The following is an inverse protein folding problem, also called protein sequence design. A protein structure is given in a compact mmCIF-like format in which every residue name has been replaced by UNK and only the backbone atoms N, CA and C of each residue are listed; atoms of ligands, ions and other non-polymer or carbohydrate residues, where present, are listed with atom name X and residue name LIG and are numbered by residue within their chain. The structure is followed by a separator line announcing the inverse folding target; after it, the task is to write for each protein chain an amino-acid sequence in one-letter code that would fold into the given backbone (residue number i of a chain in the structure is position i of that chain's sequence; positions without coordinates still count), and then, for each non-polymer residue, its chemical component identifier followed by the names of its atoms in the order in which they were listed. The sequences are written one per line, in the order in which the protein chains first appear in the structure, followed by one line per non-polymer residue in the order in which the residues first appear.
data_IF_608603651819
#
_entry.id   IF_608603651819
#
_cell.length_a   1.000
_cell.length_b   1.000
_cell.length_c   1.000
_cell.angle_alpha   90.00
_cell.angle_beta   90.00
_cell.angle_gamma   90.00
#
_symmetry.space_group_name_H-M   'P 1'
#
loop_
_entity.id
_entity.type
_entity.pdbx_description
1 polymer ?
#
# COMPACT_ATOMS: atom_id res chain seq x y z
N UNK A 1 37.15 -29.89 -10.14
CA UNK A 1 37.33 -31.32 -9.93
C UNK A 1 36.22 -30.98 -8.37
N UNK A 2 35.17 -30.76 -8.46
CA UNK A 2 34.20 -30.42 -7.29
C UNK A 2 33.35 -31.18 -6.81
N UNK A 3 33.11 -31.51 -5.72
CA UNK A 3 31.96 -32.31 -5.50
C UNK A 3 30.34 -31.57 -5.05
N UNK A 4 29.77 -32.14 -6.02
CA UNK A 4 28.45 -31.89 -5.66
C UNK A 4 27.69 -32.54 -4.19
N UNK A 5 26.99 -31.63 -3.64
CA UNK A 5 26.21 -32.01 -2.48
C UNK A 5 24.54 -31.54 -2.80
N UNK A 6 23.77 -32.27 -3.26
CA UNK A 6 22.20 -32.66 -2.78
C UNK A 6 22.11 -33.60 -2.15
N UNK A 7 21.08 -33.19 -1.03
CA UNK A 7 20.00 -33.87 -0.74
C UNK A 7 19.66 -33.05 0.58
N UNK A 8 18.27 -33.13 0.52
CA UNK A 8 17.16 -33.29 1.32
C UNK A 8 16.69 -32.75 2.70
N UNK A 9 15.68 -32.23 2.97
CA UNK A 9 14.43 -33.27 4.14
C UNK A 9 13.23 -32.47 3.97
N UNK A 10 12.40 -33.31 3.30
CA UNK A 10 10.81 -33.33 3.46
C UNK A 10 10.32 -33.60 4.82
N UNK A 11 10.14 -32.56 5.76
CA UNK A 11 9.12 -32.63 6.76
C UNK A 11 7.73 -32.90 6.67
N UNK A 12 6.93 -34.16 6.41
CA UNK A 12 5.64 -34.20 6.90
C UNK A 12 5.45 -34.09 8.11
N UNK A 13 3.97 -32.78 7.93
CA UNK A 13 3.65 -32.96 9.13
C UNK A 13 1.75 -33.71 8.82
N UNK A 14 1.24 -34.88 9.64
CA UNK A 14 0.11 -35.01 9.69
C UNK A 14 -0.85 -34.26 10.54
N UNK A 15 -2.03 -33.88 10.29
CA UNK A 15 -3.00 -33.59 11.32
C UNK A 15 -4.24 -34.32 11.65
N UNK A 16 -4.02 -34.70 12.86
CA UNK A 16 -5.00 -35.67 13.25
C UNK A 16 -6.35 -35.18 13.64
N UNK A 17 -7.24 -34.89 13.12
CA UNK A 17 -8.75 -34.80 13.48
C UNK A 17 -9.58 -35.84 14.95
N UNK A 18 -9.75 -34.51 15.26
CA UNK A 18 -10.69 -35.54 16.54
C UNK A 18 -11.83 -34.79 16.75
N UNK A 19 -12.92 -36.24 16.27
CA UNK A 19 -14.32 -35.69 16.86
C UNK A 19 -14.86 -36.09 17.90
N UNK A 20 -15.58 -35.03 18.38
CA UNK A 20 -16.48 -35.60 19.73
C UNK A 20 -17.75 -35.30 18.88
N UNK A 21 -18.84 -36.47 19.56
CA UNK A 21 -20.08 -36.26 19.43
C UNK A 21 -20.63 -36.49 21.04
N UNK A 22 -21.46 -35.67 21.36
CA UNK A 22 -22.46 -35.48 22.44
C UNK A 22 -23.76 -35.49 21.55
N UNK A 23 -24.72 -36.52 22.07
CA UNK A 23 -26.08 -36.91 21.91
C UNK A 23 -26.86 -36.43 23.65
N UNK A 24 -27.83 -35.54 22.99
CA UNK A 24 -29.05 -36.34 24.54
C UNK A 24 -30.04 -34.91 24.90
N UNK A 25 -31.43 -34.56 24.40
CA UNK A 25 -32.39 -35.02 25.30
C UNK A 25 -33.16 -33.27 25.09
N UNK A 26 -34.31 -34.14 24.56
CA UNK A 26 -35.77 -33.81 24.29
C UNK A 26 -36.42 -33.12 25.40
N UNK A 27 -37.40 -32.31 25.01
CA UNK A 27 -38.56 -31.98 26.34
C UNK A 27 -39.18 -30.72 25.58
N UNK A 28 -41.16 -30.99 25.55
CA UNK A 28 -41.91 -29.77 24.87
C UNK A 28 -41.90 -28.78 25.61
N UNK A 29 -42.67 -27.75 24.82
CA UNK A 29 -43.49 -26.73 25.64
C UNK A 29 -43.55 -25.47 25.24
N UNK A 30 -44.74 -25.00 24.42
CA UNK A 30 -45.71 -24.01 24.35
C UNK A 30 -45.45 -22.85 23.66
N UNK A 31 -46.49 -22.57 22.57
CA UNK A 31 -46.31 -21.47 21.99
C UNK A 31 -46.67 -20.21 22.92
N UNK A 32 -46.13 -18.97 22.13
CA UNK A 32 -46.31 -17.60 22.50
C UNK A 32 -46.19 -16.96 21.10
N UNK A 33 -47.02 -16.37 20.77
CA UNK A 33 -47.20 -15.02 19.71
C UNK A 33 -46.61 -14.22 19.34
N UNK A 34 -46.19 -13.68 18.07
CA UNK A 34 -46.20 -12.14 18.50
C UNK A 34 -45.10 -11.42 18.71
N UNK A 35 -44.48 -10.98 17.44
CA UNK A 35 -43.54 -9.74 17.20
C UNK A 35 -42.92 -9.43 15.81
N UNK A 36 -43.29 -8.49 14.82
CA UNK A 36 -42.48 -8.21 14.07
C UNK A 36 -41.46 -7.49 14.08
N UNK A 37 -40.34 -8.01 13.70
CA UNK A 37 -39.41 -7.59 14.18
C UNK A 37 -38.99 -6.71 12.83
N UNK A 38 -39.18 -5.22 12.76
CA UNK A 38 -38.35 -4.86 11.84
C UNK A 38 -37.31 -4.82 11.06
N UNK A 39 -37.17 -5.50 10.15
CA UNK A 39 -35.31 -5.44 9.63
C UNK A 39 -34.96 -4.40 9.45
N UNK A 40 -34.00 -3.88 10.18
CA UNK A 40 -33.13 -2.78 10.40
C UNK A 40 -32.21 -3.08 9.12
N UNK A 41 -32.45 -2.69 8.01
CA UNK A 41 -32.15 -2.53 6.62
C UNK A 41 -30.22 -1.67 6.98
N UNK A 42 -29.20 -2.17 7.56
CA UNK A 42 -28.40 -0.83 7.44
C UNK A 42 -27.84 -0.60 5.84
N UNK A 43 -28.28 0.32 5.58
CA UNK A 43 -27.50 1.08 4.46
C UNK A 43 -26.95 1.32 4.66
N UNK A 44 -25.35 0.71 3.90
CA UNK A 44 -23.84 1.40 4.39
C UNK A 44 -24.06 2.48 3.33
N UNK A 45 -24.80 3.69 3.91
CA UNK A 45 -24.35 4.90 3.11
C UNK A 45 -22.74 5.26 3.07
N UNK A 46 -21.90 4.77 1.83
CA UNK A 46 -20.08 4.83 2.37
C UNK A 46 -19.95 6.18 1.32
N UNK A 47 -19.89 7.30 2.35
CA UNK A 47 -19.80 8.58 2.28
C UNK A 47 -18.03 8.64 1.57
N UNK A 48 -18.63 8.86 0.23
CA UNK A 48 -17.36 8.58 -0.84
C UNK A 48 -16.63 9.56 -0.16
N UNK A 49 -15.29 9.50 -0.05
CA UNK A 49 -14.23 10.20 0.64
C UNK A 49 -13.81 11.78 -0.31
N UNK A 50 -14.14 13.02 0.22
CA UNK A 50 -14.20 13.84 -0.28
C UNK A 50 -12.57 14.42 -1.15
N UNK A 51 -13.17 14.28 -2.33
CA UNK A 51 -12.20 14.31 -3.38
C UNK A 51 -11.19 15.60 -2.91
N UNK A 52 -9.58 15.42 -2.89
CA UNK A 52 -8.71 15.64 -3.31
C UNK A 52 -8.87 16.26 -4.89
N UNK A 53 -8.19 16.93 -5.30
CA UNK A 53 -8.51 17.41 -6.69
C UNK A 53 -7.87 16.73 -7.67
N UNK A 54 -8.47 15.29 -8.07
CA UNK A 54 -8.01 15.06 -9.36
C UNK A 54 -7.82 15.41 -10.91
N UNK A 55 -6.07 15.89 -11.07
CA UNK A 55 -5.80 16.96 -11.76
C UNK A 55 -5.35 16.14 -13.51
N UNK A 56 -5.29 15.10 -13.29
CA UNK A 56 -4.29 13.84 -14.27
C UNK A 56 -6.09 13.69 -15.47
N UNK A 57 -5.36 13.74 -16.47
CA UNK A 57 -6.99 12.96 -17.58
C UNK A 57 -7.76 12.16 -17.33
N UNK A 58 -8.58 11.46 -17.73
CA UNK A 58 -9.16 10.27 -17.83
C UNK A 58 -8.56 8.95 -18.87
N UNK A 59 -8.26 7.97 -18.05
CA UNK A 59 -7.50 6.80 -18.75
C UNK A 59 -8.66 6.13 -18.35
N UNK A 60 -9.33 5.40 -19.80
CA UNK A 60 -10.23 3.91 -19.70
C UNK A 60 -8.99 3.35 -19.86
N UNK A 61 -10.08 1.83 -19.42
CA UNK A 61 -8.90 0.66 -19.15
C UNK A 61 -10.38 -0.50 -18.89
N UNK A 62 -8.83 -1.54 -17.90
CA UNK A 62 -9.89 -2.52 -17.63
C UNK A 62 -9.14 -2.87 -15.62
N UNK A 63 -9.80 -3.17 -15.08
CA UNK A 63 -9.18 -3.96 -13.76
C UNK A 63 -9.42 -5.62 -13.44
N UNK A 64 -8.46 -6.11 -13.35
CA UNK A 64 -8.09 -7.49 -12.40
C UNK A 64 -7.78 -7.44 -11.15
N UNK A 65 -8.15 -8.21 -10.56
CA UNK A 65 -7.22 -8.68 -8.67
C UNK A 65 -6.42 -9.83 -8.47
N UNK A 66 -5.66 -9.42 -7.42
CA UNK A 66 -4.45 -10.47 -7.42
C UNK A 66 -4.33 -11.32 -6.42
N UNK A 67 -5.93 -10.93 -5.43
CA UNK A 67 -5.59 -11.30 -3.75
C UNK A 67 -5.79 -10.24 -2.84
N UNK A 68 -6.11 -10.59 -1.81
CA UNK A 68 -6.13 -9.69 -0.09
C UNK A 68 -4.74 -8.93 -0.33
N UNK A 69 -4.69 -7.69 0.08
CA UNK A 69 -4.14 -6.67 0.86
C UNK A 69 -3.40 -7.09 1.68
N UNK A 70 -2.02 -7.19 1.68
CA UNK A 70 -0.88 -7.91 2.76
C UNK A 70 -0.27 -6.99 2.78
N UNK A 71 0.82 -6.87 2.47
CA UNK A 71 2.18 -5.76 2.76
C UNK A 71 2.05 -4.74 1.61
N UNK A 72 3.12 -3.69 1.69
CA UNK A 72 3.22 -3.20 0.31
C UNK A 72 3.91 -3.78 -0.98
N UNK A 73 4.18 -3.98 -1.40
CA UNK A 73 4.26 -4.54 -2.59
C UNK A 73 5.58 -4.66 -2.95
N UNK A 74 6.27 -4.67 -4.28
CA UNK A 74 7.17 -4.05 -4.80
C UNK A 74 7.83 -2.70 -4.14
N UNK A 75 6.82 -1.74 -4.14
CA UNK A 75 6.81 -0.54 -3.59
C UNK A 75 7.59 -0.41 -1.76
N UNK A 76 7.63 -1.71 -1.30
CA UNK A 76 8.19 -2.18 0.14
C UNK A 76 7.66 -1.41 1.28
N UNK A 77 6.59 -1.05 0.79
CA UNK A 77 5.76 -0.58 2.20
C UNK A 77 5.65 -1.14 3.25
N UNK A 78 6.02 -0.98 4.25
CA UNK A 78 5.66 -2.15 5.34
C UNK A 78 4.21 -2.38 5.91
N UNK A 79 3.17 -1.83 5.47
CA UNK A 79 1.68 -2.35 6.01
C UNK A 79 0.83 -1.05 4.62
N UNK A 80 -0.38 -2.05 4.19
CA UNK A 80 -1.15 -1.37 3.74
C UNK A 80 -1.56 -0.05 3.80
N UNK A 81 -2.51 0.45 3.51
CA UNK A 81 -3.56 1.67 3.86
C UNK A 81 -4.82 0.91 5.33
N UNK A 82 -5.01 1.68 6.13
CA UNK A 82 -6.20 0.53 6.59
C UNK A 82 -7.47 0.18 5.88
N UNK A 83 -7.92 1.23 5.01
CA UNK A 83 -8.65 0.34 3.98
C UNK A 83 -8.64 -0.63 3.24
N UNK A 84 -7.25 -0.98 3.33
CA UNK A 84 -6.83 -1.91 2.40
C UNK A 84 -6.67 -1.57 0.97
N UNK A 85 -7.38 -0.18 1.15
CA UNK A 85 -7.73 -0.29 -1.27
C UNK A 85 -6.24 0.52 -1.86
N UNK A 86 -5.58 -1.00 -2.15
CA UNK A 86 -4.32 -0.61 -2.81
C UNK A 86 -3.97 -0.97 -4.72
N UNK A 87 -3.18 -0.65 -5.39
CA UNK A 87 -3.30 -1.04 -6.48
C UNK A 87 -1.47 -1.68 -7.00
N UNK A 88 -1.30 -2.72 -7.92
CA UNK A 88 -0.30 -2.95 -8.93
C UNK A 88 -0.73 -2.44 -10.14
N UNK A 89 0.34 -1.87 -10.29
CA UNK A 89 0.56 -0.85 -12.00
C UNK A 89 1.37 -1.67 -12.54
N UNK A 90 1.16 -1.46 -13.78
CA UNK A 90 1.93 -1.20 -15.12
C UNK A 90 2.77 -0.67 -15.17
N UNK A 91 3.87 -0.80 -16.06
CA UNK A 91 5.74 0.00 -16.21
C UNK A 91 4.86 1.42 -16.18
N UNK A 92 4.11 1.84 -16.88
CA UNK A 92 3.63 3.33 -17.88
C UNK A 92 3.33 3.65 -16.49
N UNK A 93 2.61 3.58 -15.22
CA UNK A 93 2.45 4.15 -14.26
C UNK A 93 3.37 3.83 -12.86
N UNK A 94 3.66 2.69 -12.80
CA UNK A 94 5.43 1.99 -12.09
C UNK A 94 6.29 2.91 -11.79
N UNK A 95 6.76 3.27 -13.40
CA UNK A 95 8.19 4.35 -13.61
C UNK A 95 9.76 3.37 -12.57
N UNK A 96 9.51 2.67 -12.81
CA UNK A 96 10.81 1.75 -11.86
C UNK A 96 10.93 2.26 -10.16
N UNK A 97 9.65 2.39 -9.95
CA UNK A 97 8.91 3.01 -8.48
C UNK A 97 9.20 4.04 -8.32
N UNK A 98 9.02 4.88 -9.37
CA UNK A 98 8.41 6.57 -9.56
C UNK A 98 7.42 6.78 -8.97
N UNK A 99 6.48 5.63 -9.32
CA UNK A 99 4.83 5.55 -9.23
C UNK A 99 4.14 5.23 -7.49
N UNK A 100 5.24 4.79 -6.81
CA UNK A 100 4.78 4.19 -5.00
C UNK A 100 4.55 5.47 -4.20
N UNK A 101 3.65 5.13 -4.16
CA UNK A 101 3.08 5.74 -3.11
C UNK A 101 2.10 6.90 -3.98
N UNK A 102 1.75 7.10 -4.99
CA UNK A 102 0.94 7.63 -5.47
C UNK A 102 -0.81 7.01 -5.49
N UNK A 103 -1.41 8.44 -5.87
CA UNK A 103 -3.02 7.73 -5.56
C UNK A 103 -3.45 8.03 -6.92
N UNK A 104 -4.70 6.94 -7.30
CA UNK A 104 -5.86 6.84 -8.21
C UNK A 104 -6.95 6.65 -7.61
N UNK A 105 -7.84 8.22 -8.33
CA UNK A 105 -9.50 7.48 -8.30
C UNK A 105 -9.88 7.07 -9.27
N UNK A 106 -10.33 5.91 -9.22
CA UNK A 106 -10.62 4.34 -9.66
C UNK A 106 -12.11 4.38 -9.98
N UNK A 107 -12.57 4.37 -11.21
CA UNK A 107 -14.09 4.34 -11.24
C UNK A 107 -14.61 3.32 -12.01
N UNK A 108 -15.17 1.79 -11.19
CA UNK A 108 -15.94 0.90 -12.06
C UNK A 108 -17.15 0.89 -12.11
N UNK A 109 -17.81 -0.35 -12.53
CA UNK A 109 -19.56 -0.34 -12.06
C UNK A 109 -20.16 0.05 -10.89
N UNK A 110 -19.62 -0.22 -9.48
CA UNK A 110 -20.30 0.25 -8.34
C UNK A 110 -20.03 1.66 -7.85
N UNK A 111 -19.01 2.23 -8.34
CA UNK A 111 -18.88 3.45 -7.83
C UNK A 111 -17.35 3.82 -8.21
N UNK A 112 -16.54 4.77 -7.96
CA UNK A 112 -15.50 5.67 -7.66
C UNK A 112 -14.66 5.08 -6.24
N UNK A 113 -13.82 5.21 -6.41
CA UNK A 113 -12.79 4.30 -5.49
C UNK A 113 -11.25 5.55 -5.50
N UNK A 114 -10.50 5.20 -4.14
CA UNK A 114 -9.19 6.01 -3.86
C UNK A 114 -8.28 5.01 -3.68
N UNK A 115 -7.58 4.39 -4.66
CA UNK A 115 -5.98 3.27 -3.87
C UNK A 115 -5.13 3.86 -4.32
N UNK A 116 -3.69 3.29 -3.61
CA UNK A 116 -2.81 4.03 -3.26
C UNK A 116 -1.75 2.72 -3.96
N UNK A 117 -0.91 3.29 -4.77
CA UNK A 117 -0.31 2.58 -5.94
C UNK A 117 1.21 1.84 -4.34
N UNK A 118 1.10 0.48 -4.71
CA UNK A 118 1.90 0.15 -3.74
C UNK A 118 2.95 -1.51 -4.51
N UNK A 119 2.27 -1.81 -5.22
CA UNK A 119 2.96 -3.01 -6.05
C UNK A 119 3.05 -2.49 -7.74
N UNK A 120 3.83 -3.57 -8.57
CA UNK A 120 3.74 -3.37 -9.56
C UNK A 120 3.29 -4.62 -10.01
N UNK A 121 2.89 -4.48 -11.49
CA UNK A 121 2.19 -5.95 -12.31
C UNK A 121 2.86 -5.80 -13.76
N UNK A 122 4.22 -6.71 -13.74
CA UNK A 122 5.07 -6.06 -14.85
C UNK A 122 4.08 -6.61 -16.37
N UNK A 123 3.01 -7.28 -16.13
CA UNK A 123 2.29 -8.15 -17.14
C UNK A 123 0.68 -6.99 -17.77
N UNK A 124 0.85 -6.01 -16.53
CA UNK A 124 -0.35 -4.93 -16.99
C UNK A 124 -0.04 -4.61 -17.95
N UNK A 125 -0.51 -4.07 -19.27
CA UNK A 125 -0.76 -3.19 -20.13
C UNK A 125 -0.88 -1.99 -20.29
N UNK A 126 -0.63 -0.58 -20.86
CA UNK A 126 -1.31 0.65 -20.58
C UNK A 126 -3.08 0.56 -20.28
N UNK A 127 -3.65 1.13 -19.43
CA UNK A 127 -4.56 1.06 -18.78
C UNK A 127 -5.20 -0.02 -17.89
N UNK A 128 -4.64 -1.14 -17.60
CA UNK A 128 -4.73 -2.37 -17.15
C UNK A 128 -3.99 -2.09 -15.46
N UNK A 129 -5.22 -2.10 -14.81
CA UNK A 129 -4.63 -1.91 -13.19
C UNK A 129 -5.27 -3.30 -12.49
N UNK A 130 -4.01 -3.63 -11.44
CA UNK A 130 -4.36 -5.15 -10.80
C UNK A 130 -4.28 -4.74 -9.44
N UNK A 131 -5.74 -4.83 -9.32
CA UNK A 131 -5.96 -4.37 -7.83
C UNK A 131 -6.13 -5.37 -6.73
N UNK A 132 -5.91 -5.26 -5.54
CA UNK A 132 -6.16 -5.88 -4.31
C UNK A 132 -7.98 -6.51 -4.24
N UNK A 133 -7.76 -7.72 -3.55
CA UNK A 133 -9.54 -7.98 -3.71
C UNK A 133 -10.51 -7.06 -2.65
N UNK A 134 -10.01 -6.88 -1.96
CA UNK A 134 -11.25 -5.43 -1.13
C UNK A 134 -11.26 -4.11 -1.94
N UNK A 135 -10.23 -3.59 -3.20
CA UNK A 135 -10.20 -2.96 -4.10
C UNK A 135 -11.12 -3.17 -4.71
N UNK A 136 -10.57 -4.22 -5.28
CA UNK A 136 -11.90 -5.06 -6.69
C UNK A 136 -13.42 -4.76 -6.53
N UNK A 137 -13.24 -5.62 -4.80
CA UNK A 137 -14.97 -5.82 -4.19
C UNK A 137 -15.83 -4.38 -3.94
N UNK A 138 -14.98 -3.30 -4.02
CA UNK A 138 -15.71 -2.21 -4.06
C UNK A 138 -16.12 -1.44 -5.36
N UNK A 139 -15.56 -2.13 -6.14
CA UNK A 139 -16.01 -1.49 -7.63
C UNK A 139 -17.12 -2.60 -7.84
N UNK A 140 -16.96 -4.02 -7.94
CA UNK A 140 -17.63 -5.47 -8.69
C UNK A 140 -17.71 -6.32 -7.88
N UNK A 141 -18.64 -7.24 -7.71
CA UNK A 141 -17.99 -8.81 -7.03
C UNK A 141 -17.00 -9.27 -7.98
N UNK A 142 -16.30 -10.33 -6.50
CA UNK A 142 -14.92 -10.71 -7.07
C UNK A 142 -14.85 -11.68 -8.13
N UNK A 143 -16.20 -12.22 -8.11
CA UNK A 143 -16.23 -13.52 -9.31
C UNK A 143 -16.37 -12.53 -10.60
N UNK A 144 -16.31 -11.12 -10.98
CA UNK A 144 -16.42 -10.99 -12.17
C UNK A 144 -14.51 -10.91 -12.72
N UNK A 145 -14.19 -11.04 -12.12
CA UNK A 145 -12.91 -10.98 -11.91
C UNK A 145 -11.90 -10.02 -13.12
N UNK A 146 -12.86 -9.51 -14.15
CA UNK A 146 -12.34 -8.13 -14.80
C UNK A 146 -13.33 -7.48 -15.16
N UNK A 147 -13.26 -6.12 -14.76
CA UNK A 147 -14.28 -5.37 -15.14
C UNK A 147 -13.70 -4.39 -15.95
N UNK A 148 -14.49 -3.35 -17.02
CA UNK A 148 -13.96 -1.73 -17.27
C UNK A 148 -14.08 -0.69 -16.43
N UNK A 149 -13.26 -0.29 -16.42
CA UNK A 149 -13.06 1.14 -15.46
C UNK A 149 -12.32 2.37 -16.27
N UNK A 150 -12.45 3.43 -15.74
CA UNK A 150 -11.86 4.50 -15.99
C UNK A 150 -10.81 5.00 -14.59
N UNK A 151 -9.62 5.51 -14.74
CA UNK A 151 -8.65 6.28 -13.78
C UNK A 151 -8.88 7.62 -13.84
N UNK A 152 -8.16 8.38 -12.87
CA UNK A 152 -6.92 9.59 -12.74
C UNK A 152 -5.89 9.72 -12.02
N UNK A 153 -4.98 10.12 -12.19
CA UNK A 153 -4.04 10.24 -11.15
C UNK A 153 -4.81 11.36 -10.18
N UNK A 154 -4.37 11.17 -9.04
CA UNK A 154 -4.94 12.18 -7.91
C UNK A 154 -3.55 12.53 -7.34
N UNK A 155 -3.30 14.47 -7.18
CA UNK A 155 -2.86 15.53 -6.99
C UNK A 155 -3.00 16.14 -5.87
N UNK A 156 -2.60 16.24 -4.66
CA UNK A 156 -2.82 16.70 -3.40
C UNK A 156 -3.77 15.94 -2.72
N UNK A 157 -3.73 14.97 -2.56
CA UNK A 157 -5.33 14.16 -1.69
C UNK A 157 -5.16 14.60 -0.25
N UNK A 158 -6.90 14.89 -0.57
CA UNK A 158 -7.07 15.27 1.45
C UNK A 158 -7.72 14.28 2.12
N UNK A 159 -7.56 14.27 3.60
CA UNK A 159 -6.16 15.08 4.36
C UNK A 159 -4.85 14.47 3.93
N UNK A 160 -4.05 15.39 3.57
CA UNK A 160 -2.55 15.06 2.92
C UNK A 160 -2.37 14.48 4.52
N UNK A 161 -1.63 12.80 4.04
CA UNK A 161 -1.01 12.30 4.98
C UNK A 161 0.42 13.18 5.88
N UNK A 162 0.30 12.56 6.45
CA UNK A 162 2.02 12.71 7.82
C UNK A 162 2.55 11.91 7.25
N UNK A 163 4.20 12.48 7.11
CA UNK A 163 5.15 11.25 6.63
C UNK A 163 5.75 10.46 7.58
N UNK A 164 6.15 9.73 7.15
CA UNK A 164 6.86 8.53 7.73
C UNK A 164 7.81 7.64 7.05
N UNK A 165 9.45 7.30 7.40
CA UNK A 165 10.15 6.89 7.23
C UNK A 165 10.58 5.65 8.03
N UNK A 166 11.04 4.71 6.91
CA UNK A 166 11.43 3.68 7.54
C UNK A 166 13.26 3.24 6.78
N UNK A 167 13.92 2.68 8.04
CA UNK A 167 15.07 2.42 7.44
C UNK A 167 15.49 1.29 7.39
N UNK A 168 15.69 0.97 5.98
CA UNK A 168 16.42 -0.33 5.19
C UNK A 168 17.28 -0.96 6.30
N UNK A 169 16.49 -2.24 6.55
CA UNK A 169 17.62 -3.21 7.17
C UNK A 169 19.00 -3.67 6.16
N UNK A 170 20.29 -2.93 7.45
CA UNK A 170 21.50 -3.57 6.75
C UNK A 170 22.06 -2.02 6.88
N UNK A 171 21.01 -0.83 6.79
CA UNK A 171 21.71 0.50 6.63
C UNK A 171 22.73 0.80 8.11
N UNK A 172 23.57 1.07 7.52
CA UNK A 172 24.87 1.96 8.89
C UNK A 172 24.95 3.20 8.55
N UNK A 173 26.27 3.76 9.16
CA UNK A 173 26.64 5.06 8.53
C UNK A 173 27.50 5.22 7.60
N UNK A 174 28.02 3.95 7.01
CA UNK A 174 28.43 4.05 5.85
C UNK A 174 27.49 3.86 4.71
N UNK A 175 26.07 3.32 5.20
CA UNK A 175 25.27 2.81 3.42
C UNK A 175 24.11 3.15 4.46
N UNK A 176 22.70 3.90 3.72
CA UNK A 176 21.61 4.08 4.51
C UNK A 176 20.52 4.43 3.12
N UNK A 177 19.57 3.21 3.47
CA UNK A 177 18.65 3.10 2.65
C UNK A 177 17.15 3.67 3.27
N UNK A 178 16.52 4.38 2.91
CA UNK A 178 14.73 5.04 3.56
C UNK A 178 14.12 4.93 2.86
N UNK A 179 13.22 4.17 3.44
CA UNK A 179 12.00 3.96 2.28
C UNK A 179 11.02 5.87 2.85
N UNK A 180 10.31 6.28 2.30
CA UNK A 180 9.84 7.66 2.27
C UNK A 180 7.70 7.03 2.17
N UNK A 181 7.11 7.21 3.40
CA UNK A 181 5.45 7.39 3.11
C UNK A 181 4.57 8.65 3.46
N UNK A 182 3.40 8.31 2.94
CA UNK A 182 2.75 9.58 3.61
C UNK A 182 3.27 10.51 3.01
N UNK A 183 4.04 10.65 1.47
CA UNK A 183 3.62 11.89 1.00
C UNK A 183 2.54 12.28 0.11
N UNK A 184 1.42 11.82 -0.20
CA UNK A 184 0.18 11.81 -0.72
C UNK A 184 0.38 12.22 -2.21
N UNK A 185 1.64 12.61 -3.01
CA UNK A 185 1.86 12.80 -3.86
C UNK A 185 3.20 11.58 -3.85
N UNK A 186 3.54 11.52 -5.53
CA UNK A 186 4.76 10.33 -5.97
C UNK A 186 5.34 11.15 -5.52
N UNK A 187 6.76 10.37 -4.85
CA UNK A 187 8.12 11.58 -4.50
C UNK A 187 8.81 12.05 -6.03
N UNK A 188 9.56 12.98 -5.79
CA UNK A 188 10.50 13.78 -6.71
C UNK A 188 11.65 13.18 -6.44
N UNK A 189 12.32 13.77 -5.40
CA UNK A 189 13.58 13.41 -4.62
C UNK A 189 13.47 13.42 -3.25
N UNK A 190 14.34 12.45 -2.70
CA UNK A 190 14.53 12.47 -1.28
C UNK A 190 16.48 12.94 -1.11
N UNK A 191 16.46 13.51 -0.13
CA UNK A 191 17.42 14.42 0.43
C UNK A 191 18.24 14.34 1.80
N UNK A 192 19.41 14.22 2.48
CA UNK A 192 19.35 13.71 3.56
C UNK A 192 20.78 15.17 3.70
N UNK A 193 20.99 15.22 5.19
CA UNK A 193 21.81 17.25 5.39
C UNK A 193 22.59 16.05 6.09
N UNK A 194 24.09 16.31 5.27
CA UNK A 194 25.75 15.46 6.21
C UNK A 194 26.09 17.41 6.09
N UNK A 195 26.43 17.59 7.15
CA UNK A 195 27.03 18.62 7.80
C UNK A 195 26.02 20.06 7.16
N UNK A 196 26.37 20.45 6.69
CA UNK A 196 26.04 21.99 6.23
C UNK A 196 25.36 21.48 4.83
N UNK A 197 25.81 20.79 4.06
CA UNK A 197 25.21 19.81 2.74
C UNK A 197 23.69 19.22 2.46
N UNK A 198 22.88 19.31 1.64
CA UNK A 198 22.59 18.10 1.10
C UNK A 198 22.79 17.43 0.22
N UNK A 199 22.88 16.35 0.36
CA UNK A 199 23.37 14.88 -0.50
C UNK A 199 21.48 14.54 -1.18
N UNK A 200 21.49 14.39 -2.22
CA UNK A 200 20.74 13.30 -3.01
C UNK A 200 20.64 11.88 -2.63
N UNK A 201 19.74 11.34 -2.65
CA UNK A 201 19.46 10.32 -2.78
C UNK A 201 19.18 9.23 -3.62
N UNK A 202 19.20 7.89 -3.99
CA UNK A 202 19.45 7.35 -5.46
C UNK A 202 18.03 6.58 -5.27
N UNK A 203 17.15 6.76 -6.04
CA UNK A 203 15.65 5.81 -6.21
C UNK A 203 16.00 4.65 -6.30
N UNK A 204 15.61 3.44 -6.02
CA UNK A 204 15.39 1.70 -6.42
C UNK A 204 14.06 1.97 -7.00
N UNK A 205 14.19 0.82 -7.76
CA UNK A 205 12.44 0.37 -8.69
C UNK A 205 12.08 -0.53 -6.89
N UNK A 206 12.32 -0.66 -5.97
CA UNK A 206 11.83 -1.23 -4.85
C UNK A 206 11.09 -0.15 -3.75
N UNK A 207 11.06 1.10 -4.49
CA UNK A 207 10.47 2.12 -3.19
C UNK A 207 11.81 3.01 -2.58
N UNK A 208 12.84 2.35 -2.23
CA UNK A 208 14.08 2.71 -1.35
C UNK A 208 14.56 3.84 -1.81
N UNK A 209 15.38 4.74 -1.47
CA UNK A 209 16.13 5.71 -1.49
C UNK A 209 17.64 5.62 -0.74
N UNK A 210 18.47 5.04 -1.96
CA UNK A 210 20.06 5.09 -1.50
C UNK A 210 20.92 6.33 -1.07
N UNK A 211 21.75 6.58 0.30
CA UNK A 211 22.67 6.94 0.03
C UNK A 211 23.89 5.87 0.06
N UNK A 212 24.96 5.52 -1.07
CA UNK A 212 25.38 4.61 -0.77
C UNK A 212 26.97 4.74 -0.47
N UNK A 213 27.11 5.85 -0.09
CA UNK A 213 28.19 6.42 0.56
C UNK A 213 28.29 6.62 2.25
N UNK A 214 26.70 6.42 2.49
CA UNK A 214 26.38 6.33 3.65
C UNK A 214 26.15 8.01 4.08
N UNK A 215 25.53 8.28 5.16
CA UNK A 215 24.76 9.44 5.82
C UNK A 215 25.39 9.90 6.97
N UNK A 216 26.67 9.38 7.61
CA UNK A 216 26.73 9.31 9.32
C UNK A 216 25.86 8.33 9.90
N UNK A 217 25.79 8.66 11.61
CA UNK A 217 25.05 7.82 12.62
C UNK A 217 24.16 8.18 12.67
N UNK A 218 23.63 9.45 11.97
CA UNK A 218 22.37 10.05 11.92
C UNK A 218 21.95 10.72 13.64
N UNK A 219 21.05 11.84 14.46
CA UNK A 219 19.59 11.52 13.44
C UNK A 219 19.60 12.40 12.51
N UNK A 220 19.13 12.19 11.50
CA UNK A 220 19.12 12.22 9.60
C UNK A 220 18.18 14.09 10.02
N UNK A 221 18.11 14.64 8.86
CA UNK A 221 17.36 16.23 8.70
C UNK A 221 17.28 15.43 7.26
N UNK A 222 15.73 14.88 6.86
CA UNK A 222 15.70 14.45 5.47
C UNK A 222 14.65 15.58 4.58
N UNK A 223 15.03 15.82 3.88
CA UNK A 223 13.97 16.65 2.93
C UNK A 223 13.11 16.11 1.76
N UNK A 224 11.84 16.07 2.03
CA UNK A 224 11.41 15.11 0.02
C UNK A 224 10.41 16.17 0.04
N UNK A 225 10.57 16.00 -2.02
CA UNK A 225 10.06 16.95 -2.54
C UNK A 225 9.05 16.10 -3.54
N UNK A 226 7.93 16.42 -3.66
CA UNK A 226 6.99 15.63 -4.60
C UNK A 226 7.24 16.01 -6.03
N UNK A 227 6.59 15.29 -6.29
CA UNK A 227 6.10 15.92 -8.35
C UNK A 227 5.28 16.78 -8.45
N UNK A 228 4.40 17.50 -7.11
CA UNK A 228 3.92 18.52 -7.31
C UNK A 228 4.45 19.92 -7.02
N UNK A 229 5.82 20.18 -6.49
CA UNK A 229 6.96 20.73 -6.22
C UNK A 229 6.44 20.83 -4.58
N UNK A 230 5.87 20.82 -4.24
CA UNK A 230 6.10 20.67 -2.88
C UNK A 230 6.96 20.05 -2.14
N UNK A 231 8.01 20.60 -0.62
CA UNK A 231 8.66 20.36 -0.05
C UNK A 231 8.61 20.32 1.54
N UNK A 232 9.11 19.02 2.19
CA UNK A 232 9.21 19.37 3.39
C UNK A 232 10.12 18.73 4.19
N UNK A 233 10.65 19.22 5.08
CA UNK A 233 11.27 18.46 6.04
C UNK A 233 11.04 18.03 7.23
N UNK A 234 11.96 17.07 7.64
CA UNK A 234 11.72 16.14 8.79
C UNK A 234 13.08 15.91 9.31
N UNK A 235 12.92 16.08 10.13
CA UNK A 235 14.25 15.94 11.45
C UNK A 235 14.10 15.05 12.66
N UNK A 236 15.31 14.32 12.58
CA UNK A 236 15.82 13.23 14.14
C UNK A 236 14.77 12.08 13.94
N UNK A 237 14.93 11.39 12.84
CA UNK A 237 14.79 10.02 11.67
C UNK A 237 16.37 9.68 12.44
N UNK A 238 16.04 8.84 13.13
CA UNK A 238 17.05 7.95 14.07
C UNK A 238 18.24 6.55 12.39
N UNK A 239 19.10 6.86 12.84
CA UNK A 239 19.58 5.19 12.19
C UNK A 239 19.09 3.84 13.22
N UNK A 240 17.95 3.39 12.63
CA UNK A 240 17.47 2.59 13.66
C UNK A 240 16.81 1.76 12.19
N UNK A 241 17.64 0.31 11.99
CA UNK A 241 17.12 -0.38 10.69
C UNK A 241 15.95 -1.18 10.98
N UNK A 242 15.00 -1.49 10.05
CA UNK A 242 13.60 -2.00 10.48
C UNK A 242 12.28 -1.59 10.61
N UNK A 243 12.82 -0.60 11.43
CA UNK A 243 11.85 0.79 12.44
C UNK A 243 11.24 1.73 11.42
N UNK A 244 9.86 2.27 11.94
CA UNK A 244 9.20 2.83 10.98
C UNK A 244 9.25 4.02 12.34
N UNK A 245 9.37 5.19 11.45
CA UNK A 245 9.58 6.47 12.39
C UNK A 245 8.43 7.55 11.84
N UNK A 246 7.24 7.62 12.25
CA UNK A 246 6.24 8.54 12.29
C UNK A 246 6.44 10.10 12.50
N UNK A 247 6.16 10.70 11.80
CA UNK A 247 6.10 12.35 12.15
C UNK A 247 4.63 12.89 11.79
N UNK A 248 4.63 14.09 12.42
CA UNK A 248 3.96 15.63 12.22
C UNK A 248 3.64 15.97 10.87
N UNK A 249 5.02 16.10 10.45
CA UNK A 249 5.34 16.99 8.95
C UNK A 249 4.42 16.67 7.96
N UNK A 250 3.52 17.02 7.43
CA UNK A 250 2.80 16.82 5.92
C UNK A 250 3.43 17.82 4.56
N UNK A 251 2.87 16.76 3.39
CA UNK A 251 3.84 17.96 2.45
C UNK A 251 3.48 19.25 2.28
N UNK A 252 1.99 19.13 2.17
CA UNK A 252 0.88 20.55 1.94
C UNK A 252 0.18 20.26 3.02
N UNK A 253 -0.95 21.57 3.06
CA UNK A 253 -2.12 21.96 3.92
C UNK A 253 -3.38 21.27 3.66
#
# INVERSE_FOLDING_TARGET
MFPDIASAAKALFAVAAALAAAVGGGGPGTHHSGGAGAGTTVTATGTAPKAGTSRGPVVRGKATHYGPAANGGNCSFPSVPANKLTVAVGNDLYRGGAGCGGYLDVTGPNGTIRVKIDNRCPECGPGHLDLTDEAFAALAPLGRGLIPISYRVVTDPKPAPALSFRVKEGSSRYWLGLLVDGTGNRVRSVEVRTGSRWTALQRTDYGYWLATSGAGAGPFTVRVTDVAGHRATATGIRLSPGSVQRTAVRMYQ
#
